data_IF_609763814010
#
_entry.id   IF_609763814010
#
_cell.length_a   1.000
_cell.length_b   1.000
_cell.length_c   1.000
_cell.angle_alpha   90.00
_cell.angle_beta   90.00
_cell.angle_gamma   90.00
#
_symmetry.space_group_name_H-M   'P 1'
#
loop_
_entity.id
_entity.type
_entity.pdbx_description
1 polymer ?
2 non-polymer ?
3 water ?
#
# COMPACT_ATOMS: atom_id res chain seq x y z
N UNK A 1 -13.14 7.87 -11.62
CA UNK A 1 -13.62 7.37 -10.30
C UNK A 1 -12.74 7.90 -9.18
N UNK A 2 -11.52 8.30 -9.54
CA UNK A 2 -10.58 8.84 -8.56
C UNK A 2 -10.11 10.22 -8.98
N UNK A 3 -10.53 10.63 -10.18
CA UNK A 3 -10.17 11.94 -10.71
C UNK A 3 -11.26 12.96 -10.35
N UNK A 4 -12.43 12.47 -9.96
CA UNK A 4 -13.53 13.35 -9.61
C UNK A 4 -14.16 13.08 -8.25
N UNK A 5 -14.89 14.09 -7.75
CA UNK A 5 -15.58 13.96 -6.47
C UNK A 5 -15.00 14.89 -5.40
N UNK A 6 -14.28 14.30 -4.46
CA UNK A 6 -13.64 15.03 -3.36
C UNK A 6 -13.11 14.02 -2.35
N UNK A 7 -14.04 13.35 -1.65
CA UNK A 7 -13.71 12.38 -0.62
C UNK A 7 -13.36 13.19 0.62
N UNK A 8 -14.36 13.82 1.20
CA UNK A 8 -14.15 14.63 2.38
C UNK A 8 -13.37 13.89 3.45
N UNK A 9 -14.00 12.84 4.00
CA UNK A 9 -13.40 12.03 5.04
C UNK A 9 -11.94 11.66 4.76
N UNK A 10 -11.64 11.39 3.48
CA UNK A 10 -10.29 11.01 3.06
C UNK A 10 -9.22 12.08 3.34
N UNK A 11 -9.30 13.21 2.65
CA UNK A 11 -8.33 14.30 2.83
C UNK A 11 -8.41 14.93 4.22
N UNK A 12 -9.49 14.66 4.95
CA UNK A 12 -9.63 15.22 6.27
C UNK A 12 -8.83 14.43 7.30
N UNK A 13 -8.63 13.14 7.04
CA UNK A 13 -7.87 12.29 7.94
C UNK A 13 -6.39 12.60 7.78
N UNK A 14 -6.04 13.16 6.64
CA UNK A 14 -4.65 13.52 6.36
C UNK A 14 -4.37 14.96 6.77
N UNK A 15 -5.35 15.57 7.41
CA UNK A 15 -5.19 16.94 7.88
C UNK A 15 -4.54 16.99 9.25
N UNK A 16 -4.73 15.95 10.05
CA UNK A 16 -4.14 15.88 11.39
C UNK A 16 -2.75 15.27 11.39
N UNK A 17 -2.00 15.53 12.45
CA UNK A 17 -0.61 15.03 12.60
C UNK A 17 -0.47 13.57 12.99
N UNK A 18 -1.45 13.03 13.71
CA UNK A 18 -1.38 11.64 14.14
C UNK A 18 -0.99 10.68 13.03
N UNK A 19 -1.71 10.70 11.93
CA UNK A 19 -1.44 9.80 10.81
C UNK A 19 -0.03 9.98 10.28
N UNK A 20 0.47 11.21 10.31
CA UNK A 20 1.82 11.48 9.81
C UNK A 20 2.86 11.11 10.84
N UNK A 21 2.48 11.13 12.11
CA UNK A 21 3.40 10.77 13.16
C UNK A 21 3.66 9.27 13.01
N UNK A 22 2.60 8.54 12.70
CA UNK A 22 2.70 7.11 12.52
C UNK A 22 3.57 6.73 11.33
N UNK A 23 3.46 7.46 10.21
CA UNK A 23 4.27 7.15 9.02
C UNK A 23 5.74 7.47 9.24
N UNK A 24 5.99 8.63 9.86
CA UNK A 24 7.35 9.08 10.14
C UNK A 24 8.03 8.18 11.14
N UNK A 25 7.24 7.59 12.04
CA UNK A 25 7.79 6.68 13.04
C UNK A 25 8.00 5.28 12.45
N UNK A 26 7.51 5.09 11.22
CA UNK A 26 7.69 3.81 10.55
C UNK A 26 9.08 3.88 9.93
N UNK A 27 10.05 3.31 10.64
CA UNK A 27 11.45 3.30 10.23
C UNK A 27 11.76 2.55 8.93
N UNK A 28 11.22 1.35 8.77
CA UNK A 28 11.43 0.57 7.54
C UNK A 28 10.98 1.42 6.35
N UNK A 29 9.79 1.99 6.46
CA UNK A 29 9.24 2.82 5.40
C UNK A 29 10.03 4.10 5.13
N UNK A 30 10.22 4.94 6.15
CA UNK A 30 10.94 6.21 6.00
C UNK A 30 12.44 6.11 5.69
N UNK A 31 13.14 5.18 6.32
CA UNK A 31 14.57 5.03 6.06
C UNK A 31 14.82 4.37 4.69
N UNK A 32 13.83 3.67 4.16
CA UNK A 32 13.98 3.03 2.85
C UNK A 32 14.04 4.14 1.77
N UNK A 33 13.14 5.12 1.88
CA UNK A 33 13.08 6.23 0.95
C UNK A 33 14.31 7.13 1.11
N UNK A 34 14.76 7.33 2.36
CA UNK A 34 15.93 8.15 2.67
C UNK A 34 17.20 7.55 2.04
N UNK A 35 17.38 6.24 2.22
CA UNK A 35 18.54 5.51 1.70
C UNK A 35 18.53 5.54 0.17
N UNK A 36 17.37 5.28 -0.43
CA UNK A 36 17.25 5.32 -1.88
C UNK A 36 17.75 6.68 -2.39
N UNK A 37 17.10 7.76 -1.94
CA UNK A 37 17.46 9.10 -2.38
C UNK A 37 18.91 9.50 -2.10
N UNK A 38 19.35 9.38 -0.85
CA UNK A 38 20.70 9.75 -0.47
C UNK A 38 21.78 8.88 -1.14
N UNK A 39 21.48 7.60 -1.38
CA UNK A 39 22.46 6.70 -1.98
C UNK A 39 22.52 6.74 -3.48
N UNK A 40 21.60 7.46 -4.10
CA UNK A 40 21.58 7.57 -5.56
C UNK A 40 21.32 9.04 -5.91
N UNK A 41 22.24 9.92 -5.50
CA UNK A 41 22.16 11.36 -5.73
C UNK A 41 22.17 11.74 -7.20
N UNK A 42 22.76 10.88 -8.03
CA UNK A 42 22.82 11.13 -9.47
C UNK A 42 21.42 11.28 -10.07
N UNK A 43 20.45 10.66 -9.41
CA UNK A 43 19.06 10.70 -9.86
C UNK A 43 18.38 12.05 -9.58
N UNK A 44 18.86 12.77 -8.56
CA UNK A 44 18.25 14.04 -8.16
C UNK A 44 19.04 15.32 -8.42
N UNK A 45 20.36 15.25 -8.28
CA UNK A 45 21.19 16.42 -8.49
C UNK A 45 20.88 17.18 -9.78
N UNK A 46 20.56 18.47 -9.62
CA UNK A 46 20.23 19.36 -10.73
C UNK A 46 18.99 19.00 -11.54
N UNK A 47 18.09 18.21 -10.96
CA UNK A 47 16.86 17.82 -11.67
C UNK A 47 15.63 18.47 -11.05
N UNK A 48 14.52 18.40 -11.76
CA UNK A 48 13.26 18.95 -11.26
C UNK A 48 12.46 17.74 -10.77
N UNK A 49 12.02 17.79 -9.51
CA UNK A 49 11.26 16.69 -8.90
C UNK A 49 9.84 17.05 -8.48
N UNK A 50 8.94 16.07 -8.59
CA UNK A 50 7.55 16.26 -8.18
C UNK A 50 7.17 15.24 -7.11
N UNK A 51 6.72 15.75 -5.95
CA UNK A 51 6.31 14.93 -4.81
C UNK A 51 4.78 14.87 -4.79
N UNK A 52 4.22 13.75 -5.23
CA UNK A 52 2.77 13.60 -5.26
C UNK A 52 2.27 13.22 -3.87
N UNK A 53 1.55 14.13 -3.20
CA UNK A 53 1.06 13.87 -1.86
C UNK A 53 2.19 14.01 -0.85
N UNK A 54 2.73 15.22 -0.76
CA UNK A 54 3.86 15.53 0.12
C UNK A 54 3.69 15.43 1.63
N UNK A 55 2.46 15.46 2.12
CA UNK A 55 2.28 15.39 3.56
C UNK A 55 3.03 16.53 4.26
N UNK A 56 3.88 16.19 5.23
CA UNK A 56 4.66 17.18 5.97
C UNK A 56 5.84 17.75 5.17
N UNK A 57 6.12 17.13 4.01
CA UNK A 57 7.19 17.60 3.16
C UNK A 57 8.49 16.85 3.27
N UNK A 58 8.50 15.79 4.08
CA UNK A 58 9.71 14.98 4.30
C UNK A 58 10.46 14.49 3.06
N UNK A 59 9.76 13.87 2.12
CA UNK A 59 10.40 13.35 0.90
C UNK A 59 11.02 14.44 0.03
N UNK A 60 10.37 15.59 -0.03
CA UNK A 60 10.87 16.72 -0.81
C UNK A 60 12.15 17.28 -0.21
N UNK A 61 12.24 17.27 1.12
CA UNK A 61 13.41 17.78 1.81
C UNK A 61 14.58 16.82 1.53
N UNK A 62 14.29 15.52 1.46
CA UNK A 62 15.31 14.52 1.17
C UNK A 62 15.91 14.79 -0.23
N UNK A 63 15.04 15.05 -1.21
CA UNK A 63 15.43 15.32 -2.58
C UNK A 63 16.28 16.58 -2.69
N UNK A 64 15.82 17.64 -2.02
CA UNK A 64 16.54 18.92 -2.03
C UNK A 64 17.95 18.71 -1.49
N UNK A 65 18.06 18.01 -0.38
CA UNK A 65 19.37 17.76 0.22
C UNK A 65 20.25 16.96 -0.72
N UNK A 66 19.64 16.15 -1.59
CA UNK A 66 20.38 15.33 -2.54
C UNK A 66 20.88 16.13 -3.74
N UNK A 67 20.36 17.33 -3.92
CA UNK A 67 20.80 18.16 -5.03
C UNK A 67 19.75 18.65 -6.02
N UNK A 68 18.49 18.38 -5.75
CA UNK A 68 17.43 18.82 -6.65
C UNK A 68 17.53 20.30 -6.95
N UNK A 69 17.34 20.65 -8.22
CA UNK A 69 17.38 22.04 -8.64
C UNK A 69 16.09 22.69 -8.17
N UNK A 70 14.99 21.98 -8.28
CA UNK A 70 13.70 22.48 -7.85
C UNK A 70 12.82 21.31 -7.51
N UNK A 71 12.03 21.45 -6.45
CA UNK A 71 11.12 20.39 -6.05
C UNK A 71 9.75 21.03 -5.93
N UNK A 72 8.73 20.35 -6.42
CA UNK A 72 7.34 20.83 -6.37
C UNK A 72 6.56 19.84 -5.51
N UNK A 73 6.09 20.30 -4.36
CA UNK A 73 5.36 19.43 -3.43
C UNK A 73 3.88 19.77 -3.33
N UNK A 74 3.04 18.81 -3.70
CA UNK A 74 1.59 18.99 -3.70
C UNK A 74 0.82 18.09 -2.73
N UNK A 75 -0.25 18.62 -2.16
CA UNK A 75 -1.11 17.87 -1.26
C UNK A 75 -2.46 18.56 -1.21
N UNK A 76 -3.52 17.77 -1.11
CA UNK A 76 -4.88 18.29 -1.06
C UNK A 76 -5.37 18.57 0.35
N UNK A 77 -4.78 17.92 1.35
CA UNK A 77 -5.23 18.15 2.72
C UNK A 77 -4.63 19.41 3.32
N UNK A 78 -5.14 19.80 4.48
CA UNK A 78 -4.69 21.00 5.18
C UNK A 78 -3.29 20.85 5.78
N UNK A 79 -2.74 19.64 5.73
CA UNK A 79 -1.41 19.43 6.28
C UNK A 79 -0.39 20.17 5.41
N UNK A 80 -0.83 20.65 4.25
CA UNK A 80 0.07 21.38 3.37
C UNK A 80 0.57 22.68 4.00
N UNK A 81 -0.26 23.28 4.85
CA UNK A 81 0.12 24.54 5.50
C UNK A 81 1.20 24.35 6.57
N UNK A 82 1.19 23.19 7.21
CA UNK A 82 2.19 22.91 8.22
C UNK A 82 3.51 22.59 7.51
N UNK A 83 3.40 22.19 6.25
CA UNK A 83 4.59 21.87 5.45
C UNK A 83 5.21 23.19 4.98
N UNK A 84 4.36 24.18 4.67
CA UNK A 84 4.85 25.48 4.25
C UNK A 84 5.74 26.05 5.35
N UNK A 85 5.33 25.82 6.59
CA UNK A 85 6.06 26.28 7.77
C UNK A 85 7.34 25.48 8.00
N UNK A 86 7.27 24.18 7.76
CA UNK A 86 8.44 23.34 7.99
C UNK A 86 9.55 23.62 6.98
N UNK A 87 9.16 23.91 5.74
CA UNK A 87 10.16 24.20 4.73
C UNK A 87 10.88 25.51 5.07
N UNK A 88 10.14 26.48 5.59
CA UNK A 88 10.72 27.78 5.98
C UNK A 88 11.66 27.61 7.16
N UNK A 89 11.21 26.81 8.12
CA UNK A 89 11.96 26.50 9.33
C UNK A 89 13.32 25.89 9.00
N UNK A 90 13.39 25.21 7.85
CA UNK A 90 14.62 24.56 7.42
C UNK A 90 15.37 25.33 6.33
N UNK A 91 14.85 26.50 5.97
CA UNK A 91 15.46 27.38 4.99
C UNK A 91 15.60 26.72 3.61
N UNK A 92 14.50 26.14 3.14
CA UNK A 92 14.51 25.46 1.85
C UNK A 92 13.52 26.09 0.89
N UNK A 93 13.07 27.30 1.21
CA UNK A 93 12.11 28.00 0.38
C UNK A 93 12.60 28.28 -1.02
N UNK A 94 13.91 28.40 -1.17
CA UNK A 94 14.43 28.68 -2.50
C UNK A 94 14.54 27.45 -3.39
N UNK A 95 14.19 26.29 -2.84
CA UNK A 95 14.24 25.04 -3.62
C UNK A 95 12.89 24.34 -3.69
N UNK A 96 12.16 24.30 -2.59
CA UNK A 96 10.87 23.64 -2.59
C UNK A 96 9.69 24.60 -2.58
N UNK A 97 8.83 24.51 -3.60
CA UNK A 97 7.65 25.34 -3.66
C UNK A 97 6.47 24.43 -3.34
N UNK A 98 5.50 24.94 -2.59
CA UNK A 98 4.33 24.15 -2.21
C UNK A 98 3.03 24.60 -2.86
N UNK A 99 2.19 23.63 -3.21
CA UNK A 99 0.90 23.86 -3.86
C UNK A 99 -0.21 23.06 -3.18
N UNK A 100 -1.31 23.73 -2.87
CA UNK A 100 -2.45 23.09 -2.21
C UNK A 100 -3.47 22.65 -3.26
N UNK A 101 -3.93 21.40 -3.18
CA UNK A 101 -4.90 20.92 -4.15
C UNK A 101 -4.70 19.48 -4.58
N UNK A 102 -5.57 19.02 -5.48
CA UNK A 102 -5.55 17.66 -6.02
C UNK A 102 -4.57 17.65 -7.19
N UNK A 103 -3.65 16.70 -7.20
CA UNK A 103 -2.67 16.64 -8.28
C UNK A 103 -3.27 16.60 -9.68
N UNK A 104 -4.49 16.11 -9.82
CA UNK A 104 -5.11 16.02 -11.14
C UNK A 104 -5.87 17.27 -11.58
N UNK A 105 -5.83 18.32 -10.77
CA UNK A 105 -6.55 19.55 -11.11
C UNK A 105 -5.78 20.86 -10.91
N UNK A 106 -4.76 20.84 -10.06
CA UNK A 106 -3.99 22.06 -9.79
C UNK A 106 -3.09 22.43 -10.96
N UNK A 107 -2.64 23.69 -10.96
CA UNK A 107 -1.75 24.20 -12.01
C UNK A 107 -0.30 24.23 -11.53
N UNK A 108 0.55 23.46 -12.20
CA UNK A 108 1.96 23.37 -11.86
C UNK A 108 2.75 24.54 -12.46
N UNK A 109 3.79 25.00 -11.76
CA UNK A 109 4.59 26.11 -12.27
C UNK A 109 5.53 25.70 -13.40
N UNK A 110 5.44 24.44 -13.82
CA UNK A 110 6.29 23.92 -14.89
C UNK A 110 5.49 23.07 -15.85
N UNK A 111 6.11 22.68 -16.95
CA UNK A 111 5.47 21.85 -17.96
C UNK A 111 5.71 20.37 -17.67
N UNK A 112 6.98 19.95 -17.71
CA UNK A 112 7.33 18.56 -17.45
C UNK A 112 8.26 18.46 -16.24
N UNK A 113 8.50 17.23 -15.79
CA UNK A 113 9.39 16.95 -14.65
C UNK A 113 10.33 15.79 -14.99
N UNK A 114 11.51 15.76 -14.36
CA UNK A 114 12.48 14.71 -14.62
C UNK A 114 12.26 13.48 -13.77
N UNK A 115 11.84 13.68 -12.51
CA UNK A 115 11.61 12.57 -11.59
C UNK A 115 10.32 12.78 -10.80
N UNK A 116 9.64 11.69 -10.44
CA UNK A 116 8.43 11.74 -9.63
C UNK A 116 8.63 10.79 -8.46
N UNK A 117 8.41 11.28 -7.24
CA UNK A 117 8.55 10.45 -6.02
C UNK A 117 7.25 10.46 -5.24
N UNK A 118 6.94 9.36 -4.56
CA UNK A 118 5.70 9.30 -3.80
C UNK A 118 5.52 8.07 -2.93
N UNK A 119 4.91 8.28 -1.76
CA UNK A 119 4.60 7.18 -0.86
C UNK A 119 3.08 7.19 -0.89
N UNK A 120 2.54 6.38 -1.79
CA UNK A 120 1.11 6.28 -2.05
C UNK A 120 0.41 4.98 -1.63
N UNK A 121 1.14 3.98 -1.15
CA UNK A 121 0.50 2.71 -0.85
C UNK A 121 -0.34 2.56 0.43
N UNK A 122 -1.33 1.67 0.33
CA UNK A 122 -2.21 1.40 1.46
C UNK A 122 -2.21 -0.08 1.83
N UNK A 123 -3.13 -0.49 2.69
CA UNK A 123 -3.23 -1.91 3.09
C UNK A 123 -3.46 -2.74 1.81
N UNK A 124 -2.81 -3.90 1.75
CA UNK A 124 -2.90 -4.81 0.59
C UNK A 124 -2.45 -4.04 -0.66
N UNK A 125 -1.58 -3.07 -0.43
CA UNK A 125 -1.01 -2.19 -1.45
C UNK A 125 -1.94 -1.20 -2.12
N UNK A 126 -3.07 -1.66 -2.65
CA UNK A 126 -3.99 -0.79 -3.38
C UNK A 126 -5.13 -0.09 -2.64
N UNK A 127 -5.28 -0.34 -1.34
CA UNK A 127 -6.35 0.31 -0.60
C UNK A 127 -6.14 1.84 -0.62
N UNK A 128 -7.23 2.58 -0.84
CA UNK A 128 -7.21 4.05 -0.93
C UNK A 128 -7.19 4.55 -2.38
N UNK A 129 -6.71 3.71 -3.28
CA UNK A 129 -6.64 4.04 -4.71
C UNK A 129 -5.78 5.26 -5.09
N UNK A 130 -4.72 5.55 -4.34
CA UNK A 130 -3.86 6.69 -4.64
C UNK A 130 -2.94 6.46 -5.83
N UNK A 131 -2.62 5.20 -6.14
CA UNK A 131 -1.74 4.92 -7.28
C UNK A 131 -2.35 5.49 -8.57
N UNK A 132 -3.67 5.58 -8.61
CA UNK A 132 -4.37 6.10 -9.77
C UNK A 132 -3.96 7.55 -10.00
N UNK A 133 -3.89 8.32 -8.92
CA UNK A 133 -3.50 9.72 -9.00
C UNK A 133 -2.05 9.87 -9.46
N UNK A 134 -1.18 8.96 -8.98
CA UNK A 134 0.22 8.96 -9.33
C UNK A 134 0.40 8.66 -10.83
N UNK A 135 -0.43 7.77 -11.35
CA UNK A 135 -0.37 7.42 -12.77
C UNK A 135 -0.84 8.59 -13.60
N UNK A 136 -1.82 9.32 -13.08
CA UNK A 136 -2.35 10.48 -13.78
C UNK A 136 -1.24 11.53 -13.94
N UNK A 137 -0.55 11.81 -12.84
CA UNK A 137 0.53 12.79 -12.85
C UNK A 137 1.64 12.33 -13.78
N UNK A 138 1.90 11.03 -13.80
CA UNK A 138 2.94 10.48 -14.66
C UNK A 138 2.66 10.81 -16.12
N UNK A 139 1.45 10.50 -16.56
CA UNK A 139 1.04 10.75 -17.93
C UNK A 139 1.13 12.21 -18.34
N UNK A 140 0.56 13.10 -17.52
CA UNK A 140 0.55 14.53 -17.83
C UNK A 140 1.87 15.29 -17.64
N UNK A 141 2.69 14.89 -16.67
CA UNK A 141 3.92 15.62 -16.37
C UNK A 141 5.32 15.01 -16.57
N UNK A 142 5.43 13.68 -16.51
CA UNK A 142 6.75 13.08 -16.68
C UNK A 142 7.38 13.38 -18.02
N UNK A 143 8.61 13.87 -18.00
CA UNK A 143 9.34 14.18 -19.24
C UNK A 143 9.74 12.88 -19.97
N UNK A 144 9.92 12.96 -21.28
CA UNK A 144 10.32 11.78 -22.02
C UNK A 144 11.64 11.31 -21.46
N UNK A 145 11.72 10.06 -21.00
CA UNK A 145 12.97 9.57 -20.44
C UNK A 145 13.04 9.70 -18.93
N UNK A 146 12.00 10.28 -18.33
CA UNK A 146 11.98 10.45 -16.88
C UNK A 146 11.64 9.17 -16.12
N UNK A 147 11.72 9.23 -14.80
CA UNK A 147 11.46 8.06 -13.97
C UNK A 147 10.57 8.35 -12.75
N UNK A 148 9.78 7.33 -12.38
CA UNK A 148 8.88 7.39 -11.25
C UNK A 148 9.37 6.40 -10.20
N UNK A 149 9.34 6.80 -8.94
CA UNK A 149 9.82 5.95 -7.86
C UNK A 149 8.84 5.93 -6.68
N UNK A 150 8.67 4.77 -6.02
CA UNK A 150 9.30 3.47 -6.31
C UNK A 150 8.78 2.94 -7.64
N UNK A 151 9.63 2.30 -8.44
CA UNK A 151 9.19 1.84 -9.76
C UNK A 151 8.54 0.46 -9.88
N UNK A 152 8.83 -0.44 -8.93
CA UNK A 152 8.27 -1.80 -8.99
C UNK A 152 7.72 -2.32 -7.66
N UNK A 153 6.52 -2.90 -7.71
CA UNK A 153 5.85 -3.49 -6.54
C UNK A 153 5.24 -4.85 -6.88
N UNK A 154 4.99 -5.66 -5.85
CA UNK A 154 4.38 -6.98 -6.00
C UNK A 154 3.47 -7.31 -4.80
N UNK A 155 2.47 -8.16 -5.02
CA UNK A 155 1.54 -8.59 -3.96
C UNK A 155 1.62 -10.13 -3.86
N UNK A 156 1.58 -10.67 -2.65
CA UNK A 156 1.65 -12.11 -2.44
C UNK A 156 0.63 -12.61 -1.41
N UNK A 157 0.43 -13.92 -1.38
CA UNK A 157 -0.49 -14.57 -0.45
C UNK A 157 0.27 -15.68 0.29
N UNK A 158 -0.18 -16.03 1.50
CA UNK A 158 0.44 -17.10 2.29
C UNK A 158 -0.62 -17.84 3.11
N UNK A 159 -0.55 -19.16 3.15
CA UNK A 159 -1.52 -19.96 3.91
C UNK A 159 -1.22 -19.84 5.42
N UNK A 160 -2.27 -19.84 6.23
CA UNK A 160 -2.14 -19.68 7.68
C UNK A 160 -2.89 -20.71 8.50
N UNK A 161 -2.33 -21.05 9.65
CA UNK A 161 -2.94 -21.96 10.61
C UNK A 161 -2.91 -21.36 12.02
N UNK A 162 -4.07 -20.89 12.50
CA UNK A 162 -4.19 -20.30 13.84
C UNK A 162 -5.62 -20.47 14.32
N UNK A 163 -5.94 -21.65 14.85
CA UNK A 163 -7.30 -21.94 15.32
C UNK A 163 -7.78 -21.07 16.49
N UNK A 164 -6.86 -20.56 17.29
CA UNK A 164 -7.28 -19.74 18.42
C UNK A 164 -7.71 -18.35 17.95
N UNK A 165 -7.00 -17.79 16.98
CA UNK A 165 -7.37 -16.47 16.47
C UNK A 165 -8.68 -16.57 15.71
N UNK A 166 -8.94 -17.73 15.11
CA UNK A 166 -10.17 -17.95 14.37
C UNK A 166 -11.32 -17.99 15.38
N UNK A 167 -11.13 -18.77 16.44
CA UNK A 167 -12.17 -18.91 17.46
C UNK A 167 -12.43 -17.56 18.13
N UNK A 168 -11.37 -16.83 18.39
CA UNK A 168 -11.48 -15.54 19.03
C UNK A 168 -12.39 -14.58 18.26
N UNK A 169 -12.39 -14.68 16.93
CA UNK A 169 -13.19 -13.80 16.09
C UNK A 169 -14.56 -14.31 15.68
N UNK A 170 -14.64 -15.62 15.43
CA UNK A 170 -15.89 -16.21 14.97
C UNK A 170 -16.64 -17.03 16.03
N UNK A 171 -16.02 -18.11 16.51
CA UNK A 171 -16.67 -18.97 17.50
C UNK A 171 -17.05 -18.19 18.76
N UNK A 172 -16.38 -17.08 18.98
CA UNK A 172 -16.63 -16.25 20.16
C UNK A 172 -18.11 -15.95 20.35
N UNK A 173 -18.77 -15.49 19.28
CA UNK A 173 -20.18 -15.14 19.33
C UNK A 173 -21.18 -16.26 19.64
N UNK A 174 -20.70 -17.51 19.63
CA UNK A 174 -21.53 -18.68 19.91
C UNK A 174 -22.05 -18.68 21.36
N UNK A 175 -21.23 -18.18 22.29
CA UNK A 175 -21.58 -18.15 23.71
C UNK A 175 -21.04 -16.93 24.46
N UNK A 176 -21.84 -15.87 24.55
CA UNK A 176 -21.42 -14.66 25.26
C UNK A 176 -22.08 -14.58 26.64
N UNK A 177 -21.30 -14.93 27.66
CA UNK A 177 -21.77 -14.95 29.05
C UNK A 177 -23.04 -15.78 29.20
N UNK A 178 -23.03 -16.93 28.54
CA UNK A 178 -24.16 -17.84 28.60
C UNK A 178 -25.24 -17.58 27.55
N UNK A 179 -25.05 -16.59 26.70
CA UNK A 179 -26.07 -16.29 25.69
C UNK A 179 -25.58 -16.47 24.24
N UNK A 180 -26.46 -16.99 23.41
CA UNK A 180 -26.13 -17.23 22.00
C UNK A 180 -26.27 -15.96 21.17
N UNK A 181 -25.19 -15.57 20.53
CA UNK A 181 -25.15 -14.39 19.66
C UNK A 181 -24.66 -14.79 18.28
N UNK A 182 -24.87 -16.05 17.91
CA UNK A 182 -24.41 -16.58 16.64
C UNK A 182 -24.82 -15.80 15.40
N UNK A 183 -25.89 -15.00 15.51
CA UNK A 183 -26.33 -14.23 14.37
C UNK A 183 -25.32 -13.13 14.02
N UNK A 184 -24.37 -12.88 14.92
CA UNK A 184 -23.35 -11.85 14.71
C UNK A 184 -22.30 -12.22 13.66
N UNK A 185 -21.99 -13.52 13.55
CA UNK A 185 -20.98 -14.02 12.60
C UNK A 185 -21.27 -13.64 11.14
N UNK A 186 -22.54 -13.49 10.82
CA UNK A 186 -22.98 -13.14 9.46
C UNK A 186 -22.39 -11.83 8.96
N UNK A 187 -21.97 -10.97 9.88
CA UNK A 187 -21.41 -9.67 9.50
C UNK A 187 -19.91 -9.56 9.78
N UNK A 188 -19.33 -10.61 10.35
CA UNK A 188 -17.91 -10.60 10.70
C UNK A 188 -17.00 -11.21 9.63
N UNK A 189 -17.33 -12.42 9.17
CA UNK A 189 -16.52 -13.13 8.19
C UNK A 189 -16.15 -12.38 6.91
N UNK A 190 -17.11 -11.67 6.28
CA UNK A 190 -16.87 -10.91 5.05
C UNK A 190 -15.91 -9.72 5.14
N UNK A 191 -15.49 -9.36 6.35
CA UNK A 191 -14.59 -8.23 6.52
C UNK A 191 -13.14 -8.67 6.61
N UNK A 192 -12.29 -8.07 5.79
CA UNK A 192 -10.87 -8.38 5.82
C UNK A 192 -10.32 -7.68 7.05
N UNK A 193 -9.32 -8.30 7.67
CA UNK A 193 -8.69 -7.78 8.88
C UNK A 193 -7.23 -7.38 8.66
N UNK A 194 -6.87 -6.18 9.08
CA UNK A 194 -5.48 -5.70 8.96
C UNK A 194 -4.87 -5.96 10.33
N UNK A 195 -3.86 -6.81 10.38
CA UNK A 195 -3.25 -7.17 11.65
C UNK A 195 -1.92 -7.90 11.43
N UNK A 196 -1.09 -8.01 12.46
CA UNK A 196 0.20 -8.68 12.35
C UNK A 196 0.04 -10.20 12.53
N UNK A 197 0.64 -10.95 11.61
CA UNK A 197 0.57 -12.40 11.60
C UNK A 197 1.85 -13.02 12.15
N UNK A 198 1.69 -13.94 13.10
CA UNK A 198 2.78 -14.66 13.75
C UNK A 198 3.47 -15.54 12.69
N UNK A 199 4.74 -15.25 12.38
CA UNK A 199 5.47 -16.00 11.34
C UNK A 199 5.53 -17.52 11.59
N UNK A 200 5.44 -17.92 12.85
CA UNK A 200 5.46 -19.34 13.19
C UNK A 200 4.18 -20.03 12.73
N UNK A 201 3.17 -19.24 12.37
CA UNK A 201 1.88 -19.79 11.94
C UNK A 201 1.66 -19.93 10.43
N UNK A 202 2.69 -19.67 9.64
CA UNK A 202 2.60 -19.81 8.19
C UNK A 202 2.71 -21.29 7.81
N UNK A 203 1.77 -21.80 7.00
CA UNK A 203 1.82 -23.21 6.62
C UNK A 203 2.02 -23.49 5.12
N UNK A 204 2.59 -22.51 4.41
CA UNK A 204 2.84 -22.65 2.99
C UNK A 204 3.85 -21.60 2.52
N UNK A 205 4.52 -21.87 1.41
CA UNK A 205 5.47 -20.91 0.83
C UNK A 205 4.59 -19.77 0.33
N UNK A 206 5.14 -18.57 0.16
CA UNK A 206 4.32 -17.45 -0.33
C UNK A 206 4.18 -17.57 -1.85
N UNK A 207 3.18 -16.91 -2.41
CA UNK A 207 2.95 -16.95 -3.85
C UNK A 207 2.59 -15.58 -4.40
N UNK A 208 3.28 -15.16 -5.45
CA UNK A 208 3.06 -13.87 -6.09
C UNK A 208 1.76 -13.87 -6.85
N UNK A 209 1.00 -12.79 -6.77
CA UNK A 209 -0.26 -12.75 -7.51
C UNK A 209 -0.36 -11.49 -8.36
N UNK A 210 0.60 -10.58 -8.19
CA UNK A 210 0.57 -9.35 -8.97
C UNK A 210 1.92 -8.67 -9.04
N UNK A 211 2.23 -8.13 -10.22
CA UNK A 211 3.49 -7.43 -10.47
C UNK A 211 3.14 -6.10 -11.15
N UNK A 212 3.75 -5.01 -10.65
CA UNK A 212 3.47 -3.68 -11.19
C UNK A 212 4.74 -2.91 -11.55
N UNK A 213 4.78 -2.36 -12.75
CA UNK A 213 5.91 -1.54 -13.19
C UNK A 213 5.31 -0.18 -13.47
N UNK A 214 5.54 0.75 -12.56
CA UNK A 214 4.98 2.11 -12.68
C UNK A 214 5.30 2.88 -13.95
N UNK A 215 6.06 2.26 -14.86
CA UNK A 215 6.42 2.91 -16.11
C UNK A 215 5.57 2.37 -17.26
N UNK A 216 5.26 1.08 -17.19
CA UNK A 216 4.46 0.42 -18.21
C UNK A 216 3.05 0.12 -17.75
N UNK A 217 2.81 0.18 -16.44
CA UNK A 217 1.49 -0.09 -15.91
C UNK A 217 0.51 1.02 -16.24
N UNK A 218 -0.76 0.67 -16.25
CA UNK A 218 -1.84 1.61 -16.54
C UNK A 218 -2.92 1.49 -15.49
N UNK A 219 -3.87 2.42 -15.51
CA UNK A 219 -4.96 2.43 -14.54
C UNK A 219 -5.86 1.17 -14.60
N UNK A 220 -6.09 0.67 -15.81
CA UNK A 220 -6.93 -0.51 -16.00
C UNK A 220 -6.32 -1.80 -15.46
N UNK A 221 -5.02 -1.79 -15.25
CA UNK A 221 -4.31 -2.95 -14.73
C UNK A 221 -4.52 -3.12 -13.22
N UNK A 222 -4.98 -2.07 -12.55
CA UNK A 222 -5.20 -2.09 -11.10
C UNK A 222 -6.45 -2.85 -10.64
N UNK A 223 -7.16 -3.47 -11.57
CA UNK A 223 -8.34 -4.28 -11.27
C UNK A 223 -8.02 -5.59 -12.00
N UNK A 224 -7.63 -6.62 -11.25
CA UNK A 224 -7.20 -7.90 -11.84
C UNK A 224 -7.79 -9.18 -11.23
N UNK A 225 -7.42 -10.30 -11.85
CA UNK A 225 -7.84 -11.65 -11.44
C UNK A 225 -6.60 -12.51 -11.62
N UNK A 226 -6.35 -13.43 -10.69
CA UNK A 226 -5.16 -14.27 -10.80
C UNK A 226 -5.33 -15.70 -10.24
N UNK A 227 -4.80 -16.68 -10.96
CA UNK A 227 -4.85 -18.08 -10.53
C UNK A 227 -3.54 -18.29 -9.80
N UNK A 228 -3.57 -19.02 -8.68
CA UNK A 228 -2.35 -19.25 -7.94
C UNK A 228 -2.34 -20.64 -7.33
N UNK A 229 -1.16 -21.10 -6.92
CA UNK A 229 -1.01 -22.40 -6.29
C UNK A 229 -0.10 -22.23 -5.10
N UNK A 230 -0.58 -22.59 -3.93
CA UNK A 230 0.22 -22.49 -2.72
C UNK A 230 0.80 -23.87 -2.43
N UNK A 231 2.10 -23.90 -2.14
CA UNK A 231 2.75 -25.15 -1.83
C UNK A 231 2.88 -25.32 -0.32
N UNK A 232 2.12 -26.26 0.22
CA UNK A 232 2.10 -26.54 1.65
C UNK A 232 3.46 -26.92 2.23
N UNK A 233 3.70 -26.41 3.44
CA UNK A 233 4.95 -26.62 4.17
C UNK A 233 4.77 -27.40 5.47
N UNK A 234 3.54 -27.45 5.98
CA UNK A 234 3.25 -28.14 7.23
C UNK A 234 1.89 -28.83 7.24
N UNK A 235 1.77 -29.89 8.02
CA UNK A 235 0.53 -30.64 8.16
C UNK A 235 -0.24 -29.98 9.31
N UNK A 236 -1.23 -29.17 8.98
CA UNK A 236 -2.03 -28.45 9.98
C UNK A 236 -3.40 -28.08 9.39
N UNK A 237 -4.22 -27.42 10.18
CA UNK A 237 -5.54 -26.98 9.73
C UNK A 237 -5.45 -25.56 9.19
N UNK A 238 -5.85 -25.36 7.92
CA UNK A 238 -5.81 -24.03 7.30
C UNK A 238 -7.02 -23.20 7.70
N UNK A 239 -6.75 -22.09 8.40
CA UNK A 239 -7.82 -21.22 8.88
C UNK A 239 -7.98 -19.90 8.14
N UNK A 240 -6.94 -19.46 7.44
CA UNK A 240 -7.01 -18.19 6.72
C UNK A 240 -5.88 -18.03 5.72
N UNK A 241 -5.98 -16.96 4.93
CA UNK A 241 -4.95 -16.63 3.93
C UNK A 241 -4.51 -15.21 4.18
N UNK A 242 -3.21 -14.95 4.16
CA UNK A 242 -2.69 -13.60 4.41
C UNK A 242 -2.07 -12.94 3.17
N UNK A 243 -2.31 -11.64 3.01
CA UNK A 243 -1.74 -10.94 1.89
C UNK A 243 -0.84 -9.82 2.34
N UNK A 244 0.18 -9.51 1.52
CA UNK A 244 1.11 -8.44 1.84
C UNK A 244 1.75 -7.96 0.54
N UNK A 245 2.70 -7.02 0.61
CA UNK A 245 3.34 -6.50 -0.59
C UNK A 245 4.81 -6.13 -0.39
N UNK A 246 5.54 -6.02 -1.50
CA UNK A 246 6.96 -5.63 -1.45
C UNK A 246 7.17 -4.42 -2.37
N UNK A 247 8.10 -3.56 -2.01
CA UNK A 247 8.40 -2.36 -2.79
C UNK A 247 9.87 -2.35 -3.27
N UNK A 248 10.08 -1.94 -4.53
CA UNK A 248 11.42 -1.93 -5.13
C UNK A 248 11.83 -0.60 -5.77
N UNK A 249 13.09 -0.21 -5.57
CA UNK A 249 13.67 1.00 -6.16
C UNK A 249 14.77 0.43 -7.07
N UNK A 250 14.59 0.50 -8.39
CA UNK A 250 15.58 -0.11 -9.30
C UNK A 250 16.13 0.62 -10.52
N UNK A 251 15.27 1.19 -11.35
CA UNK A 251 15.75 1.88 -12.54
C UNK A 251 16.83 2.94 -12.31
N UNK A 252 17.96 2.77 -13.01
CA UNK A 252 19.10 3.68 -12.94
C UNK A 252 19.75 3.83 -11.57
N UNK A 253 19.58 2.83 -10.71
CA UNK A 253 20.15 2.85 -9.36
C UNK A 253 21.49 2.13 -9.28
N UNK A 254 22.47 2.73 -8.59
CA UNK A 254 23.76 2.08 -8.42
C UNK A 254 23.67 1.36 -7.07
N UNK A 255 22.69 1.79 -6.28
CA UNK A 255 22.40 1.22 -4.96
C UNK A 255 20.89 0.98 -4.92
N UNK A 256 20.47 -0.25 -5.25
CA UNK A 256 19.05 -0.59 -5.25
C UNK A 256 18.51 -0.76 -3.82
N UNK A 257 17.24 -0.48 -3.66
CA UNK A 257 16.60 -0.59 -2.35
C UNK A 257 15.30 -1.40 -2.46
N UNK A 258 15.03 -2.19 -1.43
CA UNK A 258 13.86 -3.06 -1.37
C UNK A 258 13.37 -3.24 0.08
N UNK A 259 12.05 -3.34 0.26
CA UNK A 259 11.50 -3.64 1.58
C UNK A 259 10.18 -4.42 1.45
N UNK A 260 9.95 -5.30 2.42
CA UNK A 260 8.77 -6.16 2.43
C UNK A 260 7.89 -5.88 3.65
N UNK A 261 6.59 -6.07 3.49
CA UNK A 261 5.64 -5.87 4.58
C UNK A 261 5.03 -7.22 4.93
N UNK A 262 5.80 -8.28 4.69
CA UNK A 262 5.36 -9.64 4.96
C UNK A 262 5.59 -10.09 6.38
N UNK A 263 4.96 -11.21 6.81
CA UNK A 263 5.06 -11.77 8.16
C UNK A 263 6.47 -12.16 8.63
N UNK A 264 7.36 -12.46 7.69
CA UNK A 264 8.73 -12.84 8.05
C UNK A 264 9.64 -11.62 8.20
N UNK A 265 9.10 -10.44 7.95
CA UNK A 265 9.88 -9.21 8.05
C UNK A 265 9.48 -8.30 9.22
N UNK A 266 10.35 -7.33 9.50
CA UNK A 266 10.14 -6.36 10.57
C UNK A 266 8.77 -5.70 10.35
N UNK A 267 8.04 -5.48 11.44
CA UNK A 267 6.72 -4.89 11.37
C UNK A 267 6.73 -3.47 10.81
N UNK A 268 5.68 -3.13 10.07
CA UNK A 268 5.50 -1.80 9.50
C UNK A 268 4.07 -1.42 9.86
N UNK A 269 3.69 -0.16 9.61
CA UNK A 269 2.35 0.30 9.95
C UNK A 269 1.27 -0.33 9.07
N UNK A 270 1.70 -1.00 8.01
CA UNK A 270 0.79 -1.66 7.09
C UNK A 270 0.41 -3.05 7.56
N UNK A 271 1.22 -3.62 8.47
CA UNK A 271 0.95 -4.96 8.98
C UNK A 271 0.74 -5.94 7.82
N UNK A 272 -0.39 -6.65 7.82
CA UNK A 272 -0.73 -7.61 6.75
C UNK A 272 -2.25 -7.69 6.71
N UNK A 273 -2.81 -8.10 5.56
CA UNK A 273 -4.25 -8.22 5.39
C UNK A 273 -4.67 -9.69 5.55
N UNK A 274 -5.70 -9.97 6.36
CA UNK A 274 -6.14 -11.35 6.60
C UNK A 274 -7.57 -11.70 6.17
N UNK A 275 -7.68 -12.75 5.35
CA UNK A 275 -8.97 -13.24 4.84
C UNK A 275 -9.27 -14.56 5.56
N UNK A 276 -10.08 -14.49 6.60
CA UNK A 276 -10.45 -15.68 7.36
C UNK A 276 -11.36 -16.57 6.53
N UNK A 277 -11.17 -17.88 6.63
CA UNK A 277 -12.01 -18.81 5.90
C UNK A 277 -13.19 -19.25 6.77
N UNK A 278 -14.38 -19.25 6.19
CA UNK A 278 -15.56 -19.66 6.92
C UNK A 278 -15.40 -21.07 7.43
N UNK A 279 -14.81 -21.93 6.61
CA UNK A 279 -14.58 -23.33 6.97
C UNK A 279 -13.12 -23.79 6.80
N UNK A 280 -12.33 -23.72 7.89
CA UNK A 280 -10.93 -24.15 7.83
C UNK A 280 -10.86 -25.59 7.34
N UNK A 281 -9.81 -25.94 6.60
CA UNK A 281 -9.66 -27.30 6.08
C UNK A 281 -8.29 -27.91 6.33
N UNK A 282 -8.23 -29.23 6.60
CA UNK A 282 -6.96 -29.94 6.86
C UNK A 282 -6.07 -29.94 5.62
N UNK A 283 -4.80 -29.64 5.85
CA UNK A 283 -3.81 -29.55 4.81
C UNK A 283 -2.62 -30.44 5.19
N UNK A 284 -1.95 -31.02 4.19
CA UNK A 284 -0.81 -31.87 4.47
C UNK A 284 0.42 -31.31 3.77
N UNK A 285 1.56 -31.36 4.47
CA UNK A 285 2.82 -30.83 3.94
C UNK A 285 3.20 -31.42 2.58
N UNK A 286 3.59 -30.55 1.66
CA UNK A 286 3.99 -30.96 0.33
C UNK A 286 2.82 -30.87 -0.63
N UNK A 287 1.63 -30.65 -0.07
CA UNK A 287 0.43 -30.54 -0.86
C UNK A 287 0.42 -29.25 -1.68
N UNK A 288 -0.27 -29.28 -2.81
CA UNK A 288 -0.37 -28.10 -3.65
C UNK A 288 -1.83 -27.66 -3.62
N UNK A 289 -2.09 -26.40 -3.26
CA UNK A 289 -3.46 -25.90 -3.18
C UNK A 289 -3.77 -24.88 -4.29
N UNK A 290 -4.61 -25.27 -5.25
CA UNK A 290 -4.96 -24.37 -6.35
C UNK A 290 -6.03 -23.37 -5.91
N UNK A 291 -5.89 -22.11 -6.36
CA UNK A 291 -6.83 -21.09 -5.98
C UNK A 291 -7.00 -19.99 -7.02
N UNK A 292 -7.87 -19.03 -6.70
CA UNK A 292 -8.16 -17.89 -7.59
C UNK A 292 -8.53 -16.67 -6.76
N UNK A 293 -8.00 -15.51 -7.14
CA UNK A 293 -8.30 -14.27 -6.43
C UNK A 293 -8.58 -13.14 -7.42
N UNK A 294 -9.62 -12.36 -7.14
CA UNK A 294 -10.00 -11.24 -7.98
C UNK A 294 -10.12 -10.00 -7.10
N UNK A 295 -9.46 -8.92 -7.50
CA UNK A 295 -9.51 -7.69 -6.74
C UNK A 295 -10.11 -6.57 -7.58
N UNK A 296 -11.12 -5.92 -7.01
CA UNK A 296 -11.85 -4.86 -7.68
C UNK A 296 -12.20 -3.74 -6.68
N UNK A 297 -12.26 -2.49 -7.13
CA UNK A 297 -12.60 -1.41 -6.20
C UNK A 297 -14.10 -1.21 -6.09
N UNK A 298 -14.56 -0.94 -4.87
CA UNK A 298 -15.98 -0.70 -4.57
C UNK A 298 -16.50 0.43 -5.46
N UNK A 299 -17.49 0.12 -6.30
CA UNK A 299 -18.05 1.11 -7.23
C UNK A 299 -18.78 2.25 -6.54
N UNK A 300 -19.21 2.02 -5.30
CA UNK A 300 -19.90 3.04 -4.51
C UNK A 300 -18.91 3.92 -3.72
N UNK A 301 -17.69 3.38 -3.51
CA UNK A 301 -16.64 4.08 -2.77
C UNK A 301 -15.30 3.59 -3.35
N UNK A 302 -14.85 4.20 -4.45
CA UNK A 302 -13.61 3.89 -5.17
C UNK A 302 -12.32 3.80 -4.36
N UNK A 303 -12.38 4.15 -3.09
CA UNK A 303 -11.17 4.09 -2.28
C UNK A 303 -11.12 2.81 -1.48
N UNK A 304 -12.22 2.07 -1.50
CA UNK A 304 -12.29 0.78 -0.81
C UNK A 304 -12.19 -0.34 -1.84
N UNK A 305 -11.85 -1.55 -1.40
CA UNK A 305 -11.70 -2.69 -2.31
C UNK A 305 -12.64 -3.85 -2.04
N UNK A 306 -12.81 -4.69 -3.06
CA UNK A 306 -13.64 -5.89 -2.99
C UNK A 306 -12.77 -7.03 -3.50
N UNK A 307 -12.64 -8.07 -2.67
CA UNK A 307 -11.80 -9.22 -2.98
C UNK A 307 -12.60 -10.51 -3.02
N UNK A 308 -12.51 -11.25 -4.13
CA UNK A 308 -13.20 -12.53 -4.26
C UNK A 308 -12.12 -13.61 -4.22
N UNK A 309 -12.24 -14.54 -3.28
CA UNK A 309 -11.24 -15.57 -3.12
C UNK A 309 -11.79 -17.01 -3.14
N UNK A 310 -11.11 -17.87 -3.90
CA UNK A 310 -11.50 -19.27 -4.01
C UNK A 310 -10.30 -20.15 -3.61
N UNK A 311 -10.54 -21.05 -2.66
CA UNK A 311 -9.54 -21.99 -2.17
C UNK A 311 -10.32 -23.18 -1.64
N UNK A 312 -9.78 -24.39 -1.85
CA UNK A 312 -10.46 -25.62 -1.42
C UNK A 312 -11.86 -25.70 -2.03
N UNK A 313 -12.00 -25.23 -3.26
CA UNK A 313 -13.30 -25.26 -3.95
C UNK A 313 -14.40 -24.56 -3.17
N UNK A 314 -14.08 -23.44 -2.56
CA UNK A 314 -15.05 -22.66 -1.80
C UNK A 314 -14.73 -21.20 -2.07
N UNK A 315 -15.74 -20.42 -2.44
CA UNK A 315 -15.54 -19.01 -2.77
C UNK A 315 -16.17 -18.09 -1.72
N UNK A 316 -15.51 -16.96 -1.47
CA UNK A 316 -15.99 -15.97 -0.50
C UNK A 316 -15.59 -14.58 -0.99
N UNK A 317 -16.47 -13.60 -0.80
CA UNK A 317 -16.19 -12.22 -1.20
C UNK A 317 -15.95 -11.40 0.08
N UNK A 318 -14.84 -10.67 0.13
CA UNK A 318 -14.51 -9.85 1.31
C UNK A 318 -14.46 -8.39 0.91
N UNK A 319 -14.49 -7.52 1.91
CA UNK A 319 -14.39 -6.09 1.65
C UNK A 319 -13.33 -5.51 2.56
N UNK A 320 -12.54 -4.59 2.03
CA UNK A 320 -11.51 -3.93 2.83
C UNK A 320 -12.02 -2.52 3.15
N UNK A 321 -12.53 -2.37 4.37
CA UNK A 321 -13.06 -1.11 4.90
C UNK A 321 -14.25 -0.51 4.17
X LIG B 1 4.72 12.17 1.58
X LIG B 1 4.30 12.08 2.97
X LIG B 1 2.80 11.76 3.04
X LIG B 1 2.36 10.52 2.25
X LIG B 1 0.67 10.10 2.77
X LIG B 1 5.10 11.00 3.70
X LIG B 1 5.88 10.22 3.01
X LIG B 1 5.31 11.15 4.98
X LIG B 1 -0.43 10.36 1.36
X LIG B 1 -0.60 11.85 1.23
X LIG B 1 -0.95 12.18 -0.14
X LIG B 1 -1.64 12.51 2.13
X LIG B 1 -1.15 13.75 2.63
X LIG B 1 -2.82 12.74 1.17
X LIG B 1 -3.64 13.84 1.54
X LIG B 1 -2.09 13.01 -0.15
X LIG B 1 -2.86 12.73 -1.35
X LIG B 1 -3.61 11.62 -1.65
X LIG B 1 -4.23 11.71 -2.81
X LIG B 1 -3.84 12.94 -3.31
X LIG B 1 -4.18 13.63 -4.49
X LIG B 1 -5.01 13.17 -5.41
X LIG B 1 -3.62 14.85 -4.68
X LIG B 1 -2.80 15.33 -3.75
X LIG B 1 -2.43 14.79 -2.59
X LIG B 1 -3.00 13.58 -2.42
#
# INVERSE_FOLDING_TARGET
DLQEDEDGVYFSSYGHYGIHEEMLKDKVRTESYRDFIYQNPHIFKDKVVLDVGCGTGILSMFAAKAGAKKVIAVDQSEILYQAMDIIRLNKLEDTIVLIKGKIEEVSLPVEKVDVIISEWMGYFLLFESMLDSVLYAKSKYLAKGGSVYPDICTISLVAVSDVSKHADRIAFWDDVYGFNMSCMKKAVIPEAVVEVVDHKTLISDPCDIKHIDCHTTSISDLEFSSDFTLRTTKTAMCTAVAGYFDIYFEKNCHNRVVFSTGPQSTKTHWKQTIFLLEKPFPVKAGEALKGKITVHKNKKDPRSLIVTLTLNSSTQTYSLQ
SAH N CA CB CG SD C O OXT C5' C4' O4' C3' O3' C2' O2' C1' N9 C8 N7 C5 C6 N6 N1 C2 N3 C4
#
